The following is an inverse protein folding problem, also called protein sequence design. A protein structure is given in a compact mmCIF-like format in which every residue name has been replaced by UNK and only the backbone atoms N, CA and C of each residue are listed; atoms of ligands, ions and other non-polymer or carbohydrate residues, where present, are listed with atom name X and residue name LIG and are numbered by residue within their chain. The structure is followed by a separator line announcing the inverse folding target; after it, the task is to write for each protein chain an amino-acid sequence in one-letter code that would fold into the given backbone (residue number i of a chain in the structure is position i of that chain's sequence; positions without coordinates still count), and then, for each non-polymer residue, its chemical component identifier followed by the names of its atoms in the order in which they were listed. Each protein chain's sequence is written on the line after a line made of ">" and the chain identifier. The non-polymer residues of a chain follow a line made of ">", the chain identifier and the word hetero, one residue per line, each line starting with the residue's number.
data_IF_844836478349
#
_entry.id   IF_844836478349
#
_cell.length_a   1.000
_cell.length_b   1.000
_cell.length_c   1.000
_cell.angle_alpha   90.00
_cell.angle_beta   90.00
_cell.angle_gamma   90.00
#
_symmetry.space_group_name_H-M   'P 1'
#
loop_
_entity.id
_entity.type
_entity.pdbx_description
1 polymer ?
#
# COMPACT_ATOMS: atom_id res chain seq x y z
N UNK A 1 -24.23 15.90 1.97
CA UNK A 1 -23.49 15.83 3.28
C UNK A 1 -24.21 15.84 4.43
N UNK A 2 -25.70 16.19 4.43
CA UNK A 2 -26.38 15.82 5.40
C UNK A 2 -27.19 14.27 5.58
N UNK A 3 -27.20 13.63 4.64
CA UNK A 3 -27.65 12.22 4.57
C UNK A 3 -26.62 10.91 5.38
N UNK A 4 -25.56 11.69 4.85
CA UNK A 4 -24.35 11.02 5.58
C UNK A 4 -24.52 10.99 6.86
N UNK A 5 -24.72 12.39 7.50
CA UNK A 5 -24.42 12.45 8.97
C UNK A 5 -25.86 11.38 9.59
N UNK A 6 -26.77 11.30 9.21
CA UNK A 6 -28.23 11.15 9.57
C UNK A 6 -27.94 9.26 9.24
N UNK A 7 -27.20 8.61 8.53
CA UNK A 7 -27.25 7.12 8.03
C UNK A 7 -26.07 6.66 8.17
N UNK A 8 -25.24 7.63 9.00
CA UNK A 8 -23.71 7.09 8.47
C UNK A 8 -23.40 5.23 8.82
N UNK A 9 -24.40 4.98 9.51
CA UNK A 9 -24.35 3.54 10.23
C UNK A 9 -24.79 2.62 9.22
N UNK A 10 -25.62 2.88 7.92
CA UNK A 10 -25.77 2.27 6.98
C UNK A 10 -24.74 2.01 5.88
N UNK A 11 -24.15 3.45 5.63
CA UNK A 11 -23.01 3.86 4.75
C UNK A 11 -21.95 2.90 5.17
N UNK A 12 -21.85 2.71 6.60
CA UNK A 12 -20.64 1.65 7.07
C UNK A 12 -20.88 0.29 6.55
N UNK A 13 -22.23 -0.37 6.88
CA UNK A 13 -22.33 -1.69 6.35
C UNK A 13 -22.41 -1.61 4.81
N UNK A 14 -22.76 -1.08 3.93
CA UNK A 14 -22.49 -0.89 2.17
C UNK A 14 -21.12 -1.20 2.32
N UNK A 15 -20.26 -0.39 2.95
CA UNK A 15 -18.47 -0.16 2.95
C UNK A 15 -17.99 -1.08 3.00
N UNK A 16 -18.16 -2.26 4.31
CA UNK A 16 -18.22 -2.78 4.85
C UNK A 16 -18.43 -4.41 3.98
N UNK A 17 -19.40 -4.44 3.47
CA UNK A 17 -19.69 -5.13 2.32
C UNK A 17 -19.16 -5.38 1.27
N UNK A 18 -18.21 -4.24 0.72
CA UNK A 18 -17.14 -4.12 -0.68
C UNK A 18 -17.57 -2.83 -1.62
N UNK A 19 -18.49 -1.91 -0.98
CA UNK A 19 -19.03 -1.24 -1.81
C UNK A 19 -18.09 0.09 -1.40
N UNK A 20 -17.76 1.09 -2.72
CA UNK A 20 -17.34 2.34 -2.69
C UNK A 20 -18.61 3.51 -2.45
N UNK A 21 -18.17 4.41 -1.40
CA UNK A 21 -19.46 5.35 -1.04
C UNK A 21 -18.38 6.70 -1.36
N UNK A 22 -19.11 7.55 -2.80
CA UNK A 22 -18.17 9.20 -3.04
C UNK A 22 -19.18 9.67 -1.64
N UNK A 23 -18.62 10.90 -1.41
CA UNK A 23 -18.92 11.82 -0.65
C UNK A 23 -19.04 13.01 -1.32
N UNK A 24 -20.62 13.66 -1.23
CA UNK A 24 -20.29 15.13 -2.40
C UNK A 24 -21.01 16.33 -1.21
N UNK A 25 -20.23 17.32 -1.56
CA UNK A 25 -20.80 18.67 -1.06
C UNK A 25 -21.07 19.51 -1.93
N UNK A 26 -22.00 20.35 -1.94
CA UNK A 26 -22.74 20.73 -3.10
C UNK A 26 -21.86 20.75 -4.59
N UNK A 27 -22.52 19.31 -4.35
CA UNK A 27 -22.66 18.55 -6.08
C UNK A 27 -21.04 18.47 -6.52
N UNK A 28 -20.24 18.92 -5.54
CA UNK A 28 -18.77 18.24 -5.67
C UNK A 28 -18.25 17.12 -4.85
N UNK A 29 -17.77 16.03 -5.53
CA UNK A 29 -17.10 15.04 -4.92
C UNK A 29 -15.78 15.70 -3.83
N UNK A 30 -16.27 15.21 -2.60
CA UNK A 30 -14.95 15.93 -1.45
C UNK A 30 -14.05 14.88 -0.35
N UNK A 31 -14.51 13.62 -0.54
CA UNK A 31 -13.94 12.32 0.14
C UNK A 31 -14.84 11.17 -1.01
N UNK A 32 -13.87 9.96 -0.64
CA UNK A 32 -14.60 8.42 -0.87
C UNK A 32 -14.18 7.88 0.42
N UNK A 33 -14.97 6.62 0.95
CA UNK A 33 -15.24 5.85 1.65
C UNK A 33 -15.15 4.77 1.35
N UNK A 34 -13.69 3.73 1.32
CA UNK A 34 -13.66 2.26 1.32
C UNK A 34 -13.27 1.41 2.38
N UNK A 35 -13.58 0.35 1.46
CA UNK A 35 -13.71 -0.67 2.52
C UNK A 35 -11.92 -0.82 2.95
N UNK A 36 -11.40 -0.77 4.34
CA UNK A 36 -10.10 -1.20 4.82
C UNK A 36 -10.04 -2.93 4.43
N UNK A 37 -9.14 -3.09 3.66
CA UNK A 37 -8.58 -4.19 2.99
C UNK A 37 -7.72 -4.70 4.53
N UNK A 38 -7.97 -5.54 5.19
CA UNK A 38 -7.34 -6.46 6.26
C UNK A 38 -5.54 -6.34 5.38
N UNK A 39 -4.69 -5.94 5.31
CA UNK A 39 -3.02 -6.25 4.75
C UNK A 39 -3.49 -7.82 4.61
N UNK A 40 -3.29 -8.51 3.54
CA UNK A 40 -3.43 -9.70 2.62
C UNK A 40 -1.83 -9.93 3.30
N UNK A 41 -2.19 -11.05 4.77
CA UNK A 41 -0.66 -11.76 5.24
C UNK A 41 0.41 -11.65 4.33
N UNK A 42 1.42 -10.47 5.31
CA UNK A 42 2.56 -9.87 4.13
C UNK A 42 3.01 -11.65 3.50
N UNK A 43 3.67 -11.59 2.28
CA UNK A 43 4.02 -12.37 1.23
C UNK A 43 5.18 -13.39 1.98
N UNK A 44 4.95 -14.74 2.27
CA UNK A 44 6.42 -14.86 3.38
C UNK A 44 7.45 -14.40 2.21
N UNK A 45 8.58 -14.23 3.20
CA UNK A 45 9.77 -13.99 2.64
C UNK A 45 10.19 -14.27 1.35
N UNK A 46 9.79 -16.20 0.99
CA UNK A 46 9.67 -16.46 -0.15
C UNK A 46 9.24 -15.90 -1.35
N UNK A 47 8.00 -15.85 -1.05
CA UNK A 47 6.99 -15.38 -2.12
C UNK A 47 7.07 -13.91 -2.53
N UNK A 48 7.50 -12.61 -1.44
CA UNK A 48 7.96 -11.51 -2.07
C UNK A 48 9.26 -11.21 -2.51
N UNK A 49 10.31 -12.36 -2.51
CA UNK A 49 11.13 -12.40 -3.44
C UNK A 49 10.67 -13.03 -4.68
N UNK A 50 9.79 -13.47 -5.32
CA UNK A 50 9.59 -13.75 -6.52
C UNK A 50 8.57 -12.47 -7.16
N UNK A 51 8.01 -11.86 -6.79
CA UNK A 51 7.39 -10.36 -7.00
C UNK A 51 8.15 -9.63 -7.39
N UNK A 52 9.47 -8.97 -7.09
CA UNK A 52 9.49 -7.66 -6.95
C UNK A 52 9.18 -6.52 -6.23
N UNK A 53 8.57 -7.16 -4.94
CA UNK A 53 7.25 -6.06 -3.94
C UNK A 53 8.33 -5.52 -3.19
N UNK A 54 9.05 -4.99 -2.96
CA UNK A 54 9.91 -4.52 -2.36
C UNK A 54 9.13 -2.94 -2.50
N UNK A 55 7.82 -2.86 -1.36
CA UNK A 55 7.30 -1.54 -1.42
C UNK A 55 7.89 -0.31 0.14
N UNK A 56 8.54 0.46 -0.32
CA UNK A 56 9.04 1.59 0.93
C UNK A 56 8.17 2.28 1.16
N UNK A 57 7.77 1.67 2.64
CA UNK A 57 6.73 2.06 3.36
C UNK A 57 7.85 3.38 4.12
N UNK A 58 7.19 4.66 4.58
CA UNK A 58 8.12 5.43 4.71
C UNK A 58 9.19 5.18 6.25
N UNK A 59 9.10 4.00 6.61
CA UNK A 59 9.76 3.46 7.53
C UNK A 59 11.20 2.75 7.39
N UNK A 60 12.20 2.67 8.00
CA UNK A 60 13.64 2.09 7.45
C UNK A 60 13.26 0.74 7.04
N UNK A 61 13.48 -0.21 6.01
CA UNK A 61 13.04 -1.54 5.53
C UNK A 61 14.04 -2.01 7.03
N UNK A 62 13.68 -2.89 7.19
CA UNK A 62 14.26 -3.83 7.80
C UNK A 62 14.67 -4.59 6.94
N UNK A 63 15.97 -4.65 6.91
CA UNK A 63 17.05 -5.43 5.25
C UNK A 63 16.75 -6.81 5.75
N UNK A 64 16.95 -7.32 4.45
CA UNK A 64 16.60 -8.86 4.18
C UNK A 64 17.42 -9.62 4.95
N UNK A 65 17.44 -10.68 5.61
CA UNK A 65 17.99 -11.39 6.53
C UNK A 65 19.49 -12.12 5.99
N UNK A 66 19.66 -12.31 4.38
CA UNK A 66 20.12 -12.38 3.82
C UNK A 66 21.48 -10.56 2.81
N UNK A 67 22.65 -10.70 3.38
CA UNK A 67 23.46 -9.61 2.89
C UNK A 67 23.49 -10.10 1.79
N UNK A 68 23.30 -9.20 0.52
CA UNK A 68 23.42 -9.41 -0.57
C UNK A 68 24.81 -9.76 -0.84
N UNK A 69 25.25 -10.32 -1.94
CA UNK A 69 26.69 -10.47 -2.19
C UNK A 69 26.92 -9.55 -2.82
N UNK A 70 28.15 -8.64 -2.96
CA UNK A 70 28.37 -7.53 -3.81
C UNK A 70 29.67 -7.88 -4.33
N UNK A 71 29.28 -8.13 -5.82
CA UNK A 71 30.54 -8.67 -6.70
C UNK A 71 31.68 -8.16 -7.14
N UNK A 72 31.84 -6.93 -6.74
CA UNK A 72 31.89 -5.09 -6.81
C UNK A 72 33.07 -4.79 -5.27
N UNK A 73 34.19 -4.14 -5.69
CA UNK A 73 34.83 -3.89 -4.60
C UNK A 73 33.77 -2.49 -3.17
N UNK A 74 32.56 -2.37 -3.97
CA UNK A 74 31.80 -1.50 -3.51
C UNK A 74 30.04 -1.35 -3.71
N UNK A 75 29.54 -1.41 -3.07
CA UNK A 75 27.44 -1.10 -3.75
C UNK A 75 27.58 -0.04 -4.23
N UNK A 76 28.34 1.00 -4.28
CA UNK A 76 28.25 2.06 -5.19
C UNK A 76 28.53 2.24 -6.38
N UNK A 77 29.84 1.10 -7.00
CA UNK A 77 30.25 1.10 -8.03
C UNK A 77 29.78 -0.10 -8.99
N UNK A 78 28.37 -0.99 -8.43
CA UNK A 78 27.32 -1.48 -9.04
C UNK A 78 26.78 -1.18 -9.41
N UNK A 79 25.80 -0.17 -8.94
CA UNK A 79 24.78 1.19 -8.96
C UNK A 79 24.91 1.99 -10.22
N UNK A 80 26.34 2.33 -10.15
CA UNK A 80 27.15 3.07 -11.42
C UNK A 80 26.98 2.35 -12.70
N UNK A 81 27.30 1.39 -12.62
CA UNK A 81 27.18 -0.07 -13.79
C UNK A 81 26.10 0.26 -14.27
N UNK A 82 25.17 -0.09 -13.69
CA UNK A 82 23.37 -0.34 -13.82
C UNK A 82 22.53 0.48 -14.82
N UNK A 83 23.31 1.83 -14.39
CA UNK A 83 22.79 3.10 -14.91
C UNK A 83 23.52 3.36 -16.65
N UNK A 84 24.48 2.79 -16.70
CA UNK A 84 24.88 2.95 -18.42
C UNK A 84 24.15 2.25 -19.48
#
# INVERSE_FOLDING_TARGET
>A
MRDLKDHLSSYVRRVSAGEEVVLTSRRRPVARILPVQEPRKEPSDEEARGLSLVHWSREKPLGGRQRPRIEEASAASTVLEDRR
#
